data_IF_423586451683
#
_entry.id   IF_423586451683
#
_cell.length_a   1.000
_cell.length_b   1.000
_cell.length_c   1.000
_cell.angle_alpha   90.00
_cell.angle_beta   90.00
_cell.angle_gamma   90.00
#
_symmetry.space_group_name_H-M   'P 1'
#
loop_
_entity.id
_entity.type
_entity.pdbx_description
1 polymer ?
#
# COMPACT_ATOMS: atom_id res chain seq x y z
N UNK A 1 -8.08 17.75 -2.01
CA UNK A 1 -7.27 16.27 -2.12
C UNK A 1 -5.84 16.63 -2.31
N UNK A 2 -5.00 16.24 -1.77
CA UNK A 2 -3.57 16.63 -2.33
C UNK A 2 -2.93 15.26 -2.83
N UNK A 3 -3.20 15.00 -4.12
CA UNK A 3 -2.90 14.04 -4.67
C UNK A 3 -0.99 13.62 -4.86
N UNK A 4 -0.33 12.73 -4.59
CA UNK A 4 0.69 13.06 -4.63
C UNK A 4 1.51 13.12 -6.19
N UNK A 5 2.57 13.78 -5.61
CA UNK A 5 3.12 14.45 -7.30
C UNK A 5 4.14 13.69 -7.81
N UNK A 6 4.46 12.30 -7.01
CA UNK A 6 5.43 11.34 -7.72
C UNK A 6 5.27 9.74 -6.77
N UNK A 7 4.62 8.55 -7.27
CA UNK A 7 4.81 7.33 -6.66
C UNK A 7 5.30 6.65 -7.22
N UNK A 8 5.82 5.60 -6.59
CA UNK A 8 6.33 4.45 -6.46
C UNK A 8 5.37 3.12 -6.55
N UNK A 9 5.27 2.48 -7.34
CA UNK A 9 3.95 1.24 -7.32
C UNK A 9 4.56 0.20 -7.66
N UNK A 10 4.51 -1.35 -6.69
CA UNK A 10 4.84 -2.28 -6.55
C UNK A 10 4.29 -2.92 -6.85
N UNK A 11 4.05 -4.29 -7.20
CA UNK A 11 3.20 -5.58 -6.95
C UNK A 11 4.01 -7.20 -7.42
N UNK A 12 3.53 -8.06 -7.37
CA UNK A 12 3.99 -9.78 -7.89
C UNK A 12 3.83 -9.72 -9.29
N UNK A 13 4.94 -10.03 -9.97
CA UNK A 13 4.40 -10.07 -11.33
C UNK A 13 3.53 -11.52 -11.81
N UNK A 14 4.24 -12.60 -10.87
CA UNK A 14 3.57 -14.11 -11.37
C UNK A 14 2.49 -14.26 -10.44
N UNK A 15 1.20 -15.32 -10.89
CA UNK A 15 0.27 -15.59 -9.85
C UNK A 15 1.37 -16.60 -9.03
N UNK A 16 1.14 -16.70 -7.47
CA UNK A 16 1.31 -18.16 -6.55
C UNK A 16 0.89 -19.45 -7.21
N UNK A 17 2.17 -20.24 -7.35
CA UNK A 17 1.69 -21.30 -8.26
C UNK A 17 0.98 -22.08 -6.96
N UNK A 18 -0.43 -22.73 -7.23
CA UNK A 18 -0.94 -23.85 -6.49
C UNK A 18 -0.36 -24.92 -5.91
N UNK A 19 -0.23 -24.78 -4.73
CA UNK A 19 0.47 -26.05 -3.63
C UNK A 19 -0.89 -27.26 -4.59
N UNK A 20 -0.43 -28.93 -4.35
CA UNK A 20 -0.75 -30.07 -5.14
C UNK A 20 -2.41 -30.25 -4.56
N UNK A 21 -3.36 -30.21 -4.83
CA UNK A 21 -4.95 -30.14 -4.83
C UNK A 21 -5.73 -28.86 -4.52
N UNK A 22 -4.74 -27.79 -4.72
CA UNK A 22 -5.65 -26.52 -4.80
C UNK A 22 -5.67 -25.77 -6.05
N UNK A 23 -6.55 -24.95 -6.76
CA UNK A 23 -7.32 -24.60 -7.80
C UNK A 23 -5.77 -23.30 -8.12
N UNK A 24 -5.93 -23.27 -9.25
CA UNK A 24 -5.04 -22.16 -9.58
C UNK A 24 -5.41 -20.43 -8.87
N UNK A 25 -4.19 -19.67 -8.68
CA UNK A 25 -4.56 -18.62 -7.95
C UNK A 25 -3.90 -17.28 -8.97
N UNK A 26 -5.29 -16.76 -8.88
CA UNK A 26 -5.62 -15.63 -10.13
C UNK A 26 -4.97 -14.22 -9.60
N UNK A 27 -3.92 -13.98 -8.20
CA UNK A 27 -4.07 -13.18 -7.50
C UNK A 27 -2.89 -11.75 -8.06
N UNK A 28 -2.20 -12.00 -9.09
CA UNK A 28 -1.26 -11.27 -9.49
C UNK A 28 -1.89 -10.57 -10.49
N UNK A 29 -2.26 -11.53 -11.15
CA UNK A 29 -3.53 -10.86 -12.41
C UNK A 29 -4.69 -10.36 -12.85
N UNK A 30 -5.51 -11.00 -11.35
CA UNK A 30 -6.65 -10.93 -11.20
C UNK A 30 -7.23 -9.71 -9.99
N UNK A 31 -6.05 -9.59 -9.50
CA UNK A 31 -6.44 -8.12 -8.35
C UNK A 31 -5.69 -7.57 -8.18
N UNK A 32 -4.10 -7.66 -8.51
CA UNK A 32 -2.89 -6.83 -8.01
C UNK A 32 -2.73 -6.17 -8.90
N UNK A 33 -2.66 -6.26 -10.73
CA UNK A 33 -2.08 -5.34 -11.93
C UNK A 33 -3.21 -4.86 -12.13
N UNK A 34 -4.66 -5.23 -11.81
CA UNK A 34 -5.65 -4.00 -12.38
C UNK A 34 -5.52 -3.15 -11.59
N UNK A 35 -5.37 -3.20 -9.60
CA UNK A 35 -5.01 -2.17 -8.90
C UNK A 35 -4.38 -0.87 -9.05
N UNK A 36 -2.98 -1.88 -9.41
CA UNK A 36 -1.60 -1.05 -9.68
C UNK A 36 -2.70 -0.42 -11.37
N UNK A 37 -2.95 -0.88 -11.81
CA UNK A 37 -3.20 -0.05 -13.48
C UNK A 37 -4.31 0.92 -13.28
N UNK A 38 -5.20 0.62 -12.17
CA UNK A 38 -6.27 1.70 -12.04
C UNK A 38 -5.53 3.15 -11.04
N UNK A 39 -4.69 2.58 -10.29
CA UNK A 39 -4.23 3.97 -9.20
C UNK A 39 -2.49 4.41 -10.31
N UNK A 40 -2.32 3.62 -11.48
CA UNK A 40 -1.16 4.46 -12.26
C UNK A 40 -2.15 5.43 -13.14
N UNK A 41 -3.87 5.23 -13.72
CA UNK A 41 -4.10 5.58 -14.85
C UNK A 41 -5.17 6.12 -14.10
N UNK A 42 -5.46 6.53 -12.99
CA UNK A 42 -5.80 7.97 -12.26
C UNK A 42 -4.89 9.01 -11.77
N UNK A 43 -3.71 8.23 -11.83
CA UNK A 43 -2.86 10.02 -11.14
C UNK A 43 -2.22 10.11 -12.35
N UNK A 44 -1.75 9.76 -13.78
CA UNK A 44 -1.38 9.70 -14.66
C UNK A 44 -2.38 11.15 -15.21
N UNK A 45 -3.70 10.46 -15.35
CA UNK A 45 -4.97 11.25 -15.66
C UNK A 45 -4.81 12.73 -15.14
N UNK A 46 -3.88 13.04 -13.82
CA UNK A 46 -3.74 13.76 -13.25
C UNK A 46 -2.84 14.58 -13.42
N UNK A 47 -1.78 14.26 -14.23
CA UNK A 47 -0.58 14.75 -14.82
C UNK A 47 0.41 14.66 -13.73
N UNK A 48 0.14 13.78 -12.61
CA UNK A 48 1.10 13.11 -11.76
C UNK A 48 2.51 12.01 -12.08
N UNK A 49 3.67 11.55 -11.78
CA UNK A 49 4.76 10.77 -12.37
C UNK A 49 4.28 9.34 -11.06
N UNK A 50 3.78 8.01 -12.23
CA UNK A 50 3.74 7.19 -11.43
C UNK A 50 4.55 5.72 -11.73
N UNK A 51 5.71 5.62 -11.62
CA UNK A 51 6.97 4.62 -11.25
C UNK A 51 5.62 2.97 -10.60
N UNK A 52 6.27 2.32 -12.00
CA UNK A 52 5.57 1.01 -11.48
C UNK A 52 5.99 -0.12 -11.63
N UNK A 53 6.54 -1.39 -10.77
CA UNK A 53 7.00 -2.58 -10.98
C UNK A 53 6.64 -3.75 -10.69
N UNK A 54 6.63 -4.36 -11.34
CA UNK A 54 6.43 -6.16 -10.96
C UNK A 54 7.42 -6.72 -10.63
N UNK A 55 7.55 -6.98 -9.71
CA UNK A 55 8.74 -8.04 -9.11
C UNK A 55 9.22 -9.21 -9.55
N UNK A 56 9.69 -9.98 -9.50
CA UNK A 56 9.65 -11.60 -9.45
C UNK A 56 9.61 -12.11 -8.18
N UNK A 57 8.23 -12.68 -8.03
CA UNK A 57 7.70 -13.22 -6.65
C UNK A 57 8.16 -14.77 -6.89
N UNK A 58 8.78 -15.65 -7.80
CA UNK A 58 9.62 -16.99 -7.59
C UNK A 58 10.40 -16.50 -7.30
N UNK A 59 11.56 -15.72 -6.83
CA UNK A 59 12.81 -15.90 -6.80
C UNK A 59 13.00 -16.04 -5.39
N UNK A 60 13.50 -15.77 -4.84
CA UNK A 60 14.44 -15.95 -3.25
C UNK A 60 13.78 -14.35 -2.59
N UNK A 61 13.25 -14.67 -1.47
CA UNK A 61 12.82 -13.49 -0.70
C UNK A 61 14.14 -12.50 -0.59
N UNK A 62 15.51 -12.50 -0.50
CA UNK A 62 16.37 -11.79 -0.46
C UNK A 62 16.42 -10.87 -1.73
N UNK A 63 16.47 -11.88 -2.76
CA UNK A 63 16.84 -11.54 -4.32
C UNK A 63 14.63 -10.70 -4.68
N UNK A 64 14.09 -10.92 -4.22
CA UNK A 64 12.67 -10.18 -4.09
C UNK A 64 12.90 -8.43 -3.67
N UNK A 65 13.27 -8.76 -2.47
CA UNK A 65 13.52 -7.44 -1.42
C UNK A 65 14.44 -6.18 -2.40
N UNK A 66 15.59 -7.20 -2.71
CA UNK A 66 16.69 -6.21 -3.13
C UNK A 66 16.09 -5.65 -4.57
N UNK A 67 15.45 -6.42 -5.55
CA UNK A 67 14.98 -6.19 -7.32
C UNK A 67 14.30 -4.83 -6.81
N UNK A 68 13.14 -4.88 -6.01
CA UNK A 68 12.27 -3.90 -5.00
C UNK A 68 13.07 -3.10 -5.52
N UNK A 69 13.97 -2.61 -3.95
CA UNK A 69 14.76 -1.61 -3.54
C UNK A 69 15.43 -1.20 -5.06
N UNK A 70 16.33 -1.82 -4.97
CA UNK A 70 16.62 -1.35 -6.74
C UNK A 70 16.24 0.03 -7.69
N UNK A 71 14.89 -0.90 -8.00
CA UNK A 71 13.65 -0.39 -8.83
C UNK A 71 13.43 0.99 -8.32
N UNK A 72 13.09 0.90 -6.44
CA UNK A 72 12.70 2.01 -5.86
C UNK A 72 13.78 3.67 -5.99
N UNK A 73 15.14 2.88 -6.46
CA UNK A 73 16.53 4.00 -6.22
C UNK A 73 16.47 4.45 -7.89
N UNK A 74 16.02 3.43 -8.52
CA UNK A 74 16.23 3.52 -9.93
C UNK A 74 15.37 4.81 -10.36
N UNK A 75 13.99 4.38 -9.87
CA UNK A 75 12.80 5.64 -10.35
C UNK A 75 12.80 6.84 -9.14
N UNK A 76 13.74 6.75 -8.50
CA UNK A 76 13.36 7.95 -8.00
C UNK A 76 14.35 9.43 -8.50
N UNK A 77 15.32 8.85 -9.12
CA UNK A 77 15.85 10.06 -10.30
C UNK A 77 16.41 11.15 -8.96
N UNK A 78 15.80 12.52 -9.68
CA UNK A 78 16.10 13.62 -8.82
C UNK A 78 15.18 13.94 -8.11
N UNK A 79 14.09 13.21 -7.69
CA UNK A 79 12.29 13.58 -7.04
C UNK A 79 11.92 12.53 -6.06
N UNK A 80 12.11 12.85 -5.20
CA UNK A 80 11.18 12.09 -3.64
C UNK A 80 10.27 11.29 -4.12
N UNK A 81 9.80 10.39 -3.76
CA UNK A 81 8.14 10.18 -3.66
C UNK A 81 7.49 10.13 -2.54
N UNK A 82 6.12 10.93 -2.66
CA UNK A 82 5.37 10.83 -1.76
C UNK A 82 4.36 10.03 -1.60
N UNK A 83 4.50 9.04 -2.35
CA UNK A 83 3.88 7.78 -2.21
C UNK A 83 4.04 6.25 -2.26
N UNK A 84 4.49 5.40 -1.77
CA UNK A 84 5.07 4.42 -2.02
C UNK A 84 3.46 3.30 -1.34
N UNK A 85 3.56 2.77 -3.14
CA UNK A 85 2.16 1.60 -3.02
C UNK A 85 2.36 0.32 -3.29
N UNK A 86 1.67 -0.54 -2.56
CA UNK A 86 1.88 -2.01 -2.54
C UNK A 86 0.83 -3.11 -2.67
N UNK A 87 0.45 -3.61 -4.35
CA UNK A 87 -0.77 -4.72 -4.30
C UNK A 87 0.31 -6.06 -3.84
N UNK A 88 -0.34 -6.91 -2.81
CA UNK A 88 -0.15 -7.87 -2.99
C UNK A 88 -0.74 -8.74 -1.80
N UNK A 89 -0.12 -9.85 -0.85
CA UNK A 89 -0.07 -10.58 0.14
C UNK A 89 0.42 -10.01 1.30
N UNK A 90 -0.33 -9.89 2.35
CA UNK A 90 0.07 -9.11 3.23
C UNK A 90 -0.21 -10.30 4.45
N UNK A 91 0.43 -10.33 5.78
CA UNK A 91 -0.19 -11.21 7.19
C UNK A 91 0.31 -10.47 8.37
N UNK A 92 0.36 -10.58 9.32
CA UNK A 92 0.62 -9.99 10.58
C UNK A 92 1.97 -9.74 10.63
N UNK A 93 2.56 -10.39 10.15
CA UNK A 93 4.60 -10.13 10.10
C UNK A 93 4.95 -9.81 8.77
N UNK A 94 4.37 -9.23 7.84
CA UNK A 94 4.84 -8.76 6.77
C UNK A 94 4.47 -8.87 5.18
N UNK A 95 4.85 -8.55 4.26
CA UNK A 95 4.11 -8.24 2.49
C UNK A 95 4.50 -9.93 2.10
N UNK A 96 4.23 -10.80 2.47
CA UNK A 96 4.74 -12.04 1.77
C UNK A 96 5.27 -12.01 0.02
N UNK A 97 4.25 -11.72 -0.46
CA UNK A 97 4.81 -11.85 -2.01
C UNK A 97 5.97 -10.96 -2.09
N UNK A 98 6.31 -9.97 -1.67
CA UNK A 98 7.20 -8.62 -1.94
C UNK A 98 8.78 -9.65 -1.32
N UNK A 99 8.61 -10.61 -0.13
CA UNK A 99 9.30 -10.96 1.02
C UNK A 99 10.55 -10.14 2.13
N UNK A 100 9.12 -9.38 2.24
CA UNK A 100 9.30 -8.46 2.82
C UNK A 100 8.88 -8.90 4.91
N UNK A 101 9.69 -8.97 5.84
CA UNK A 101 8.70 -9.66 6.96
C UNK A 101 9.27 -8.23 8.44
N UNK A 102 8.81 -9.07 9.42
CA UNK A 102 9.48 -8.30 10.62
C UNK A 102 11.07 -8.19 10.44
N UNK A 103 11.53 -8.85 10.29
CA UNK A 103 13.18 -9.43 10.40
C UNK A 103 14.19 -8.27 9.15
N UNK A 104 13.20 -8.24 8.07
CA UNK A 104 13.78 -7.35 6.72
C UNK A 104 12.96 -5.96 6.70
N UNK A 105 12.15 -5.65 7.48
CA UNK A 105 11.58 -4.48 7.47
C UNK A 105 12.34 -3.53 7.31
N UNK A 106 13.32 -3.56 7.69
CA UNK A 106 13.92 -1.89 7.79
C UNK A 106 14.85 -2.11 6.90
N UNK A 107 15.24 -2.87 5.86
CA UNK A 107 15.80 -2.38 4.23
C UNK A 107 14.28 -1.90 3.88
N UNK A 108 13.43 -2.11 4.31
CA UNK A 108 12.13 -0.99 3.38
C UNK A 108 12.05 0.07 3.57
N UNK A 109 11.87 0.40 5.00
CA UNK A 109 11.97 1.35 5.89
C UNK A 109 13.36 2.91 5.57
N UNK A 110 14.12 1.83 5.64
CA UNK A 110 15.63 2.48 5.36
C UNK A 110 15.35 3.29 3.80
N UNK A 111 15.02 2.34 2.61
CA UNK A 111 14.65 2.92 1.48
C UNK A 111 13.40 4.10 1.20
N UNK A 112 12.45 4.02 2.80
CA UNK A 112 11.48 4.78 1.90
C UNK A 112 12.06 5.99 2.79
N UNK A 113 12.52 6.00 3.56
CA UNK A 113 13.36 7.06 4.10
C UNK A 113 14.56 7.72 3.01
N UNK A 114 14.99 6.88 1.92
CA UNK A 114 16.00 7.71 1.72
C UNK A 114 15.58 8.00 0.16
N UNK A 115 14.37 8.00 0.09
CA UNK A 115 13.68 7.82 -1.66
C UNK A 115 12.34 8.59 -1.33
N UNK A 116 11.85 8.65 -0.43
CA UNK A 116 10.67 9.46 0.29
C UNK A 116 10.63 10.76 0.54
N UNK A 117 9.39 11.71 0.04
CA UNK A 117 9.52 12.64 1.04
C UNK A 117 8.90 12.26 2.30
N UNK A 118 9.11 13.79 3.45
CA UNK A 118 9.03 13.81 4.72
C UNK A 118 7.46 13.22 5.00
N UNK A 119 6.69 13.91 4.43
CA UNK A 119 5.38 13.53 4.22
C UNK A 119 4.47 12.12 3.31
N UNK A 120 5.58 11.52 3.29
CA UNK A 120 5.47 10.39 2.27
C UNK A 120 4.23 9.49 2.95
N UNK A 121 3.17 8.71 1.89
CA UNK A 121 2.07 7.44 1.97
C UNK A 121 2.70 6.69 1.87
N UNK A 122 2.71 5.43 2.98
CA UNK A 122 2.95 4.41 2.58
C UNK A 122 1.84 3.31 2.40
N UNK A 123 1.41 3.06 1.17
CA UNK A 123 -0.18 2.34 0.88
C UNK A 123 0.03 0.73 0.26
N UNK A 124 -0.34 0.47 1.78
CA UNK A 124 -0.50 -1.15 1.66
C UNK A 124 -1.65 -2.32 1.75
N UNK A 125 -1.45 -2.20 0.36
CA UNK A 125 -3.36 -2.94 -0.21
C UNK A 125 -3.09 -4.58 -0.08
N UNK A 126 -2.84 -4.40 1.00
CA UNK A 126 -2.05 -6.24 1.46
C UNK A 126 -3.27 -6.64 2.86
N UNK A 127 -3.76 -7.75 2.92
CA UNK A 127 -4.29 -8.41 3.71
C UNK A 127 -3.92 -8.52 5.34
N UNK A 128 -4.72 -8.31 6.26
CA UNK A 128 -4.15 -8.33 7.66
C UNK A 128 -2.62 -7.80 8.25
N UNK A 129 -1.94 -7.07 7.29
CA UNK A 129 -0.88 -6.24 7.47
C UNK A 129 -1.16 -5.05 8.73
N UNK A 130 -2.47 -4.46 8.77
CA UNK A 130 -2.92 -3.70 9.71
C UNK A 130 -3.57 -4.08 11.14
N UNK A 131 -3.72 -5.66 11.30
CA UNK A 131 -3.97 -5.92 12.55
C UNK A 131 -3.38 -5.30 13.60
N UNK A 132 -3.86 -4.90 15.06
CA UNK A 132 -3.34 -4.45 16.14
C UNK A 132 -1.71 -5.30 16.33
N UNK A 133 -0.76 -4.62 16.14
CA UNK A 133 0.52 -4.62 16.43
C UNK A 133 0.99 -5.38 14.83
N UNK A 134 0.46 -5.13 13.59
CA UNK A 134 0.71 -5.93 12.32
C UNK A 134 1.73 -4.90 11.74
N UNK A 135 2.42 -5.25 10.70
CA UNK A 135 3.34 -5.04 9.82
C UNK A 135 3.08 -3.64 9.39
N UNK A 136 1.96 -3.02 9.02
CA UNK A 136 1.96 -1.31 8.84
C UNK A 136 2.00 -0.54 10.05
N UNK A 137 1.68 -0.72 11.33
CA UNK A 137 2.13 -0.78 12.78
C UNK A 137 3.66 -0.04 12.94
N UNK A 138 4.57 -1.52 12.35
CA UNK A 138 5.90 -1.76 12.58
C UNK A 138 6.23 -0.57 11.58
N UNK A 139 6.12 -0.99 10.40
CA UNK A 139 6.59 0.52 9.28
C UNK A 139 6.36 1.83 9.61
N UNK A 140 5.61 2.09 10.39
CA UNK A 140 4.72 3.70 10.71
C UNK A 140 5.68 3.69 12.10
N UNK A 141 5.94 2.90 13.03
CA UNK A 141 6.97 3.03 14.24
C UNK A 141 8.73 2.97 13.88
N UNK A 142 8.81 2.39 12.70
CA UNK A 142 10.61 2.76 12.27
C UNK A 142 10.26 4.08 11.16
N UNK A 143 9.65 4.32 10.61
CA UNK A 143 9.04 6.18 10.15
C UNK A 143 9.00 6.96 11.07
N UNK A 144 9.34 6.64 11.97
CA UNK A 144 8.55 7.87 13.56
C UNK A 144 9.49 9.08 13.28
N UNK A 145 10.55 9.39 12.03
CA UNK A 145 10.99 10.42 12.56
C UNK A 145 10.40 11.16 11.51
N UNK A 146 9.56 11.17 10.72
CA UNK A 146 8.93 11.47 9.47
C UNK A 146 7.67 11.64 10.51
N UNK A 147 7.48 11.81 11.64
CA UNK A 147 6.22 11.83 12.35
C UNK A 147 5.21 13.21 12.54
N UNK A 148 6.50 14.40 12.67
CA UNK A 148 6.00 15.73 12.24
C UNK A 148 5.62 16.28 10.84
N UNK A 149 6.03 15.26 10.13
CA UNK A 149 5.79 15.79 8.71
C UNK A 149 4.77 15.31 7.53
N UNK A 150 3.75 14.99 8.33
CA UNK A 150 2.16 13.92 7.54
C UNK A 150 2.80 12.87 7.28
N UNK A 151 3.50 12.04 7.45
CA UNK A 151 3.73 10.67 6.93
C UNK A 151 2.81 9.71 7.78
N UNK A 152 1.93 9.14 6.48
CA UNK A 152 1.13 8.32 7.42
C UNK A 152 1.02 6.79 6.67
N UNK A 153 0.87 5.71 7.33
CA UNK A 153 0.99 4.33 6.60
C UNK A 153 -0.42 3.48 6.59
N UNK A 154 -0.92 3.31 5.73
CA UNK A 154 -2.12 2.93 5.57
C UNK A 154 -2.19 0.96 5.13
N UNK A 155 -3.22 0.42 5.70
CA UNK A 155 -3.19 -1.05 5.52
C UNK A 155 -4.50 -1.02 5.74
N UNK A 156 -4.54 -3.10 5.43
CA UNK A 156 -6.04 -3.45 5.70
C UNK A 156 -6.00 -4.49 7.31
N UNK A 157 -6.90 -4.79 8.00
CA UNK A 157 -6.96 -5.27 9.37
C UNK A 157 -7.55 -6.66 8.94
N UNK A 158 -7.90 -7.05 7.79
CA UNK A 158 -8.59 -8.27 7.57
C UNK A 158 -7.61 -9.24 6.43
N UNK A 159 -8.35 -10.35 6.06
CA UNK A 159 -8.42 -10.82 5.11
C UNK A 159 -9.43 -10.91 3.83
N UNK A 160 -9.34 -10.65 2.54
CA UNK A 160 -9.97 -10.28 1.62
C UNK A 160 -9.57 -9.03 0.96
N UNK A 161 -10.09 -9.61 -0.58
CA UNK A 161 -10.70 -8.18 -1.20
C UNK A 161 -9.41 -7.17 -1.81
N UNK A 162 -8.34 -7.72 -2.07
CA UNK A 162 -7.47 -6.88 -2.65
C UNK A 162 -7.21 -4.96 -2.34
N UNK A 163 -7.11 -4.36 -3.06
CA UNK A 163 -7.45 -2.82 -3.24
C UNK A 163 -8.82 -2.67 -2.78
N UNK A 164 -9.43 -3.07 -2.73
CA UNK A 164 -11.35 -2.47 -2.71
C UNK A 164 -11.62 -2.91 -1.37
N UNK A 165 -10.92 -3.73 -0.29
CA UNK A 165 -11.09 -3.66 1.04
C UNK A 165 -11.21 -2.64 1.88
N UNK A 166 -12.76 -2.50 2.30
CA UNK A 166 -13.14 -1.58 3.42
C UNK A 166 -12.68 -1.21 4.46
N UNK A 167 -11.97 -2.21 4.96
CA UNK A 167 -11.64 -2.25 6.34
C UNK A 167 -10.42 -1.53 5.98
N UNK A 168 -10.07 -0.65 6.27
CA UNK A 168 -9.10 0.28 5.85
C UNK A 168 -8.80 1.28 7.40
N UNK A 169 -7.29 0.57 7.99
CA UNK A 169 -6.50 1.28 8.95
C UNK A 169 -5.44 2.49 8.43
N UNK A 170 -5.38 3.39 9.33
CA UNK A 170 -3.89 4.49 8.94
C UNK A 170 -3.23 5.00 10.24
N UNK A 171 -2.09 4.43 10.44
CA UNK A 171 -1.18 5.12 11.35
C UNK A 171 -1.04 6.92 11.21
N UNK A 172 -0.94 7.98 11.57
CA UNK A 172 -0.67 9.33 11.56
C UNK A 172 0.47 9.08 12.34
N UNK A 173 1.53 8.43 12.13
CA UNK A 173 2.72 8.12 12.66
C UNK A 173 2.65 7.62 14.20
N UNK A 174 3.57 7.27 14.73
CA UNK A 174 3.54 6.58 16.24
C UNK A 174 2.78 6.21 16.77
N UNK A 175 1.26 6.12 16.35
CA UNK A 175 -0.27 6.43 17.15
C UNK A 175 -0.14 4.94 17.47
N UNK A 176 -0.97 4.12 18.51
CA UNK A 176 -0.94 2.60 19.19
C UNK A 176 -1.39 1.72 18.47
N UNK A 177 -1.13 0.67 18.72
CA UNK A 177 -1.01 -0.87 17.34
C UNK A 177 -2.42 -1.11 16.73
N UNK A 178 -3.31 -0.84 17.21
CA UNK A 178 -4.56 -0.94 16.19
C UNK A 178 -4.54 0.26 15.34
N UNK A 179 -4.42 1.33 15.41
CA UNK A 179 -4.43 2.48 13.90
C UNK A 179 -6.42 2.57 14.27
N UNK A 180 -6.30 4.45 13.42
CA UNK A 180 -7.31 4.83 13.39
C UNK A 180 -8.15 4.09 12.08
N UNK A 181 -9.65 3.82 12.30
CA UNK A 181 -10.60 3.98 11.42
C UNK A 181 -10.65 4.81 10.29
N UNK A 182 -10.39 4.77 8.82
CA UNK A 182 -10.50 5.29 8.44
C UNK A 182 -12.05 6.01 8.06
N UNK A 183 -12.91 4.80 7.87
CA UNK A 183 -14.34 4.90 7.49
C UNK A 183 -15.31 6.10 8.52
N UNK A 184 -15.74 7.12 8.04
CA UNK A 184 -16.36 8.05 8.73
C UNK A 184 -17.41 7.54 9.86
N UNK A 185 -17.67 8.20 11.03
CA UNK A 185 -18.92 7.35 12.07
C UNK A 185 -20.47 7.50 11.27
N UNK A 186 -21.21 6.57 11.09
CA UNK A 186 -22.61 6.77 10.65
C UNK A 186 -22.43 6.37 9.00
N UNK A 187 -21.38 6.52 8.52
CA UNK A 187 -21.17 6.60 6.88
C UNK A 187 -20.93 4.74 6.05
N UNK A 188 -20.73 4.10 7.03
CA UNK A 188 -20.54 2.59 6.82
C UNK A 188 -21.42 1.90 5.30
N UNK A 189 -22.69 2.06 4.98
CA UNK A 189 -23.36 2.00 3.78
C UNK A 189 -22.79 2.56 2.84
N UNK A 190 -22.43 4.18 2.88
CA UNK A 190 -21.84 4.71 1.64
C UNK A 190 -20.37 4.22 1.26
N UNK A 191 -20.14 4.29 2.27
CA UNK A 191 -18.12 3.81 2.23
C UNK A 191 -18.11 2.20 1.86
N UNK A 192 -18.88 1.30 2.43
CA UNK A 192 -18.56 -0.20 1.35
C UNK A 192 -19.51 -0.17 0.29
N UNK A 193 -20.26 0.79 -0.52
CA UNK A 193 -20.42 0.98 -2.06
C UNK A 193 -19.37 1.75 -2.80
N UNK A 194 -18.90 2.92 -2.24
CA UNK A 194 -17.41 3.54 -3.08
C UNK A 194 -16.32 2.25 -2.97
N UNK A 195 -15.82 1.98 -1.76
CA UNK A 195 -14.20 1.34 -1.41
C UNK A 195 -14.55 0.08 -2.38
N UNK A 196 -15.87 -0.64 -2.51
CA UNK A 196 -16.57 -1.71 -3.08
C UNK A 196 -15.92 -1.45 -4.70
N UNK A 197 -15.82 -0.39 -5.16
CA UNK A 197 -16.41 -0.18 -6.59
C UNK A 197 -14.82 0.43 -7.46
N UNK A 198 -14.56 -0.60 -8.04
CA UNK A 198 -13.21 -0.36 -8.39
C UNK A 198 -13.20 0.72 -9.61
N UNK A 199 -13.88 0.85 -10.34
CA UNK A 199 -14.11 1.75 -11.41
C UNK A 199 -13.86 3.21 -11.09
N UNK A 200 -14.79 3.26 -9.55
CA UNK A 200 -14.32 4.94 -8.77
C UNK A 200 -12.95 5.58 -8.82
N UNK A 201 -12.02 4.53 -8.46
CA UNK A 201 -10.88 4.65 -7.59
C UNK A 201 -11.23 5.63 -6.38
N UNK A 202 -12.01 5.30 -6.04
CA UNK A 202 -11.88 6.11 -4.56
C UNK A 202 -11.42 5.62 -3.79
N UNK A 203 -10.67 4.29 -3.65
CA UNK A 203 -10.08 3.38 -2.45
C UNK A 203 -8.68 3.81 -3.20
N UNK A 204 -7.98 4.72 -4.27
CA UNK A 204 -7.02 4.84 -4.28
C UNK A 204 -6.75 6.60 -3.71
N UNK A 205 -7.82 7.55 -4.21
CA UNK A 205 -7.77 8.81 -3.06
C UNK A 205 -7.94 9.14 -2.01
N UNK A 206 -9.01 7.84 -1.13
CA UNK A 206 -8.92 8.11 0.01
C UNK A 206 -7.79 8.47 1.12
N UNK A 207 -6.64 7.82 0.68
CA UNK A 207 -5.19 8.45 1.33
C UNK A 207 -4.79 9.63 1.52
N UNK A 208 -5.24 10.61 0.32
CA UNK A 208 -4.67 11.70 0.01
C UNK A 208 -5.87 13.08 0.15
N UNK A 209 -6.65 12.12 1.18
CA UNK A 209 -8.08 12.85 1.44
C UNK A 209 -8.17 13.54 2.82
N UNK A 210 -8.31 14.73 2.80
CA UNK A 210 -8.68 15.01 4.80
C UNK A 210 -10.12 14.45 5.22
N UNK A 211 -10.23 14.34 6.36
CA UNK A 211 -11.57 13.69 6.83
C UNK A 211 -12.79 13.97 6.24
N UNK A 212 -12.51 15.56 6.34
CA UNK A 212 -14.06 16.42 5.84
C UNK A 212 -14.23 15.52 4.36
N UNK A 213 -13.49 15.85 3.44
CA UNK A 213 -13.55 15.06 2.20
C UNK A 213 -14.05 14.08 1.98
N UNK A 214 -13.16 13.01 2.44
CA UNK A 214 -14.13 11.63 3.06
C UNK A 214 -15.60 11.62 3.09
N UNK A 215 -16.01 12.24 4.01
CA UNK A 215 -17.27 12.26 4.18
C UNK A 215 -17.90 13.40 4.13
N UNK A 216 -17.50 14.01 2.79
CA UNK A 216 -18.14 15.05 2.07
C UNK A 216 -19.08 14.03 1.04
N UNK A 217 -17.88 13.24 0.41
CA UNK A 217 -17.68 12.23 -1.18
C UNK A 217 -18.87 10.78 -0.44
N UNK A 218 -19.38 11.12 0.54
CA UNK A 218 -20.69 9.84 1.06
C UNK A 218 -21.83 10.36 1.43
#
# INVERSE_FOLDING_TARGET
>A
MEAPAKSFVFAPLYNEAPKPGEPPKNDAIGAFHPGMSIYKKLYEGMGKEVVTFKFDNTAPAARRRQSILDKMQQGCGTQWYDAIVYFGHGWKGGLASAGFNNDSREALTDAIWQYGTPGVKVLLYACSCAIPGGYAYKIAQDLNMFANAGMEVYGHPSVGHSFTNPQLRRYPSNQGETGETVCPDGKVQSWLKLMKNEKSGFWAQVPFMSREEIAAAM
#
